data_IF_719788362828
#
_entry.id   IF_719788362828
#
_cell.length_a   1.000
_cell.length_b   1.000
_cell.length_c   1.000
_cell.angle_alpha   90.00
_cell.angle_beta   90.00
_cell.angle_gamma   90.00
#
_symmetry.space_group_name_H-M   'P 1'
#
loop_
_entity.id
_entity.type
_entity.pdbx_description
1 polymer ?
#
# COMPACT_ATOMS: atom_id res chain seq x y z
N UNK A 1 -6.11 -10.08 -41.54
CA UNK A 1 -6.16 -10.26 -40.22
C UNK A 1 -5.29 -9.46 -39.14
N UNK A 2 -5.99 -8.67 -38.33
CA UNK A 2 -5.35 -8.04 -37.62
C UNK A 2 -6.61 -7.80 -36.24
N UNK A 3 -6.50 -8.79 -35.34
CA UNK A 3 -7.60 -8.82 -34.13
C UNK A 3 -6.90 -7.94 -33.07
N UNK A 4 -7.39 -7.05 -33.11
CA UNK A 4 -7.10 -5.70 -31.69
C UNK A 4 -8.24 -5.95 -30.92
N UNK A 5 -8.41 -6.63 -29.61
CA UNK A 5 -8.94 -7.23 -28.74
C UNK A 5 -9.13 -6.23 -27.60
N UNK A 6 -11.03 -6.01 -28.14
CA UNK A 6 -11.75 -5.60 -27.35
C UNK A 6 -11.76 -5.59 -25.66
N UNK A 7 -10.77 -5.03 -25.22
CA UNK A 7 -10.72 -4.78 -23.81
C UNK A 7 -11.89 -3.62 -22.88
N UNK A 8 -12.94 -4.62 -22.28
CA UNK A 8 -14.50 -4.36 -21.99
C UNK A 8 -14.03 -3.78 -20.70
N UNK A 9 -13.11 -2.50 -20.10
CA UNK A 9 -12.57 -2.51 -19.05
C UNK A 9 -13.89 -1.89 -18.33
N UNK A 10 -14.05 -2.41 -16.99
CA UNK A 10 -15.28 -2.17 -16.05
C UNK A 10 -15.55 -0.75 -16.00
N UNK A 11 -16.47 -0.47 -15.95
CA UNK A 11 -17.02 0.82 -16.41
C UNK A 11 -17.71 0.67 -15.06
N UNK A 12 -16.90 1.23 -14.10
CA UNK A 12 -17.26 2.32 -12.58
C UNK A 12 -18.63 2.79 -12.98
N UNK A 13 -19.55 2.91 -12.06
CA UNK A 13 -20.76 3.22 -12.51
C UNK A 13 -20.91 5.11 -11.71
N UNK A 14 -21.32 6.16 -12.92
CA UNK A 14 -21.36 7.35 -12.25
C UNK A 14 -22.36 7.54 -11.88
N UNK A 15 -22.38 8.28 -10.75
CA UNK A 15 -23.62 9.15 -10.13
C UNK A 15 -24.11 10.28 -11.12
N UNK A 16 -25.23 10.30 -11.26
CA UNK A 16 -25.93 11.14 -12.16
C UNK A 16 -26.25 12.44 -11.32
N UNK A 17 -25.38 13.30 -11.00
CA UNK A 17 -26.18 14.78 -10.23
C UNK A 17 -26.73 15.23 -11.19
N UNK A 18 -27.73 16.02 -10.71
CA UNK A 18 -28.18 16.94 -11.57
C UNK A 18 -27.85 18.90 -11.58
N UNK A 19 -26.67 18.47 -11.92
CA UNK A 19 -25.69 20.18 -11.50
C UNK A 19 -25.16 19.48 -13.16
N UNK A 20 -24.76 20.71 -13.81
CA UNK A 20 -23.93 21.11 -14.89
C UNK A 20 -22.32 20.75 -14.49
N UNK A 21 -21.58 19.55 -15.22
CA UNK A 21 -20.31 19.46 -14.86
C UNK A 21 -20.24 17.89 -15.55
N UNK A 22 -19.16 17.38 -15.67
CA UNK A 22 -18.34 15.68 -15.26
C UNK A 22 -19.22 15.53 -13.90
N UNK A 23 -19.56 13.88 -14.33
CA UNK A 23 -20.27 13.40 -12.97
C UNK A 23 -18.43 13.12 -11.82
N UNK A 24 -18.95 13.39 -10.71
CA UNK A 24 -18.14 13.15 -9.90
C UNK A 24 -17.66 11.65 -9.52
N UNK A 25 -16.64 11.08 -10.13
CA UNK A 25 -16.28 9.37 -9.67
C UNK A 25 -16.98 9.29 -8.11
N UNK A 26 -17.23 8.44 -7.81
CA UNK A 26 -18.06 8.19 -6.49
C UNK A 26 -16.69 6.91 -5.98
N UNK A 27 -15.70 8.05 -5.73
CA UNK A 27 -14.48 7.04 -4.82
C UNK A 27 -14.99 7.48 -3.31
N UNK A 28 -15.70 6.19 -2.54
CA UNK A 28 -15.97 5.91 -1.60
C UNK A 28 -14.85 6.36 -0.12
N UNK A 29 -14.87 7.16 1.07
CA UNK A 29 -13.55 6.77 1.34
C UNK A 29 -13.33 5.40 2.19
N UNK A 30 -13.96 4.66 2.65
CA UNK A 30 -13.74 3.31 2.98
C UNK A 30 -12.97 2.50 1.56
N UNK A 31 -13.09 2.41 0.57
CA UNK A 31 -12.55 2.19 -0.77
C UNK A 31 -11.23 2.70 -0.34
N UNK A 32 -10.83 4.00 -0.16
CA UNK A 32 -9.35 4.76 0.11
C UNK A 32 -8.64 3.96 0.97
N UNK A 33 -9.15 3.97 2.47
CA UNK A 33 -8.75 3.63 3.74
C UNK A 33 -8.79 2.07 3.20
N UNK A 34 -9.35 0.96 2.69
CA UNK A 34 -8.90 -0.19 2.86
C UNK A 34 -7.28 0.09 1.59
N UNK A 35 -7.46 0.98 0.22
CA UNK A 35 -6.40 0.66 -0.38
C UNK A 35 -4.76 0.55 0.58
N UNK A 36 -5.34 2.04 1.44
CA UNK A 36 -3.84 2.74 2.06
C UNK A 36 -3.67 1.31 3.56
N UNK A 37 -4.46 0.81 4.17
CA UNK A 37 -4.17 0.04 4.98
C UNK A 37 -3.82 -1.04 3.98
N UNK A 38 -3.78 -1.41 3.41
CA UNK A 38 -3.49 -2.84 2.37
C UNK A 38 -1.87 -2.08 1.82
N UNK A 39 -1.55 -1.26 1.74
CA UNK A 39 -0.27 -0.68 1.42
C UNK A 39 -0.11 -0.04 -0.08
N UNK A 40 -1.39 -0.33 -0.60
CA UNK A 40 -1.37 0.60 -2.16
C UNK A 40 -0.97 1.70 -2.29
N UNK A 41 0.03 2.14 -3.59
CA UNK A 41 0.66 3.13 -3.05
C UNK A 41 -0.45 3.78 -4.12
N UNK A 42 -0.63 5.28 -4.36
CA UNK A 42 -1.15 5.93 -5.11
C UNK A 42 -1.35 6.23 -6.57
N UNK A 43 -0.25 5.43 -7.12
CA UNK A 43 0.17 4.66 -8.43
C UNK A 43 -1.29 3.84 -8.86
N UNK A 44 -0.92 2.88 -7.90
CA UNK A 44 -1.95 1.84 -7.76
C UNK A 44 -3.25 1.80 -7.64
N UNK A 45 -3.80 2.72 -6.85
CA UNK A 45 -4.96 3.15 -6.67
C UNK A 45 -5.58 3.77 -7.80
N UNK A 46 -4.75 4.72 -8.54
CA UNK A 46 -4.91 5.22 -9.55
C UNK A 46 -5.70 4.24 -10.62
N UNK A 47 -4.33 3.35 -11.17
CA UNK A 47 -4.89 2.49 -11.99
C UNK A 47 -5.74 1.36 -11.50
N UNK A 48 -6.28 0.87 -10.06
CA UNK A 48 -7.36 -0.13 -10.06
C UNK A 48 -8.73 0.37 -10.40
N UNK A 49 -8.79 1.80 -9.70
CA UNK A 49 -9.64 2.70 -9.80
C UNK A 49 -10.48 3.10 -11.17
N UNK A 50 -9.05 3.29 -12.00
CA UNK A 50 -9.29 3.90 -13.76
C UNK A 50 -9.16 5.19 -13.51
N UNK A 51 -8.69 6.21 -12.43
CA UNK A 51 -8.64 7.47 -12.40
C UNK A 51 -7.35 8.20 -12.59
N UNK A 52 -7.35 9.16 -13.05
CA UNK A 52 -5.65 9.83 -12.34
C UNK A 52 -5.42 9.79 -11.13
N UNK A 53 -3.82 9.89 -10.97
CA UNK A 53 -3.62 10.10 -9.66
C UNK A 53 -4.06 11.31 -8.90
N UNK A 54 -3.85 12.89 -9.58
CA UNK A 54 -4.56 14.04 -9.05
C UNK A 54 -5.72 13.49 -8.28
N UNK A 55 -7.05 12.52 -8.90
CA UNK A 55 -8.58 12.45 -8.26
C UNK A 55 -7.89 11.27 -7.18
N UNK A 56 -7.43 10.67 -6.93
CA UNK A 56 -6.79 10.09 -5.76
C UNK A 56 -6.85 10.72 -4.73
N UNK A 57 -5.41 12.01 -5.27
CA UNK A 57 -4.62 12.36 -4.28
C UNK A 57 -5.76 13.75 -3.66
N UNK A 58 -6.50 14.29 -4.54
CA UNK A 58 -7.58 15.07 -4.06
C UNK A 58 -8.53 13.99 -3.22
N UNK A 59 -9.05 13.25 -3.31
CA UNK A 59 -9.70 12.55 -2.42
C UNK A 59 -9.39 11.98 -1.13
N UNK A 60 -8.16 11.12 -0.60
CA UNK A 60 -6.88 11.40 0.21
C UNK A 60 -7.27 13.02 1.11
N UNK A 61 -6.96 13.90 0.38
CA UNK A 61 -6.90 15.15 1.34
C UNK A 61 -8.42 15.54 1.46
N UNK A 62 -9.44 15.31 0.56
CA UNK A 62 -10.79 15.74 0.79
C UNK A 62 -11.21 14.44 2.29
N UNK A 63 -10.65 13.62 2.66
CA UNK A 63 -10.94 12.56 3.75
C UNK A 63 -10.11 12.70 4.98
N UNK A 64 -9.23 13.33 4.52
CA UNK A 64 -7.76 13.43 5.77
C UNK A 64 -7.10 12.27 5.76
N UNK A 65 -7.01 11.10 4.85
CA UNK A 65 -6.64 9.76 4.51
C UNK A 65 -4.97 10.15 4.69
N UNK A 66 -4.15 9.95 5.31
CA UNK A 66 -2.82 9.57 4.85
C UNK A 66 -2.06 8.57 4.83
N UNK A 67 -1.51 8.26 3.60
CA UNK A 67 -0.53 7.20 3.27
C UNK A 67 0.40 7.56 3.56
N UNK A 68 0.94 8.52 4.52
CA UNK A 68 2.21 8.33 4.88
C UNK A 68 2.57 7.09 6.02
N UNK A 69 1.60 6.66 6.06
CA UNK A 69 1.51 5.65 7.70
C UNK A 69 1.69 3.88 6.95
N UNK A 70 2.60 4.09 5.58
CA UNK A 70 3.13 2.87 5.06
C UNK A 70 3.71 2.37 6.57
N UNK A 71 4.37 2.40 7.61
CA UNK A 71 5.38 1.98 8.00
C UNK A 71 4.66 2.15 9.91
N UNK A 72 4.94 0.87 10.50
CA UNK A 72 4.34 0.59 11.43
C UNK A 72 5.48 1.47 12.49
N UNK A 73 4.59 1.81 13.50
CA UNK A 73 5.63 2.51 14.74
C UNK A 73 6.40 1.15 15.62
N UNK A 74 7.13 -0.03 15.16
CA UNK A 74 7.75 -0.03 15.37
C UNK A 74 9.24 -0.15 16.50
N UNK A 75 9.15 0.28 17.55
CA UNK A 75 10.54 0.81 18.14
C UNK A 75 11.83 -0.12 17.69
N UNK A 76 12.97 0.24 17.82
CA UNK A 76 13.93 0.05 17.22
C UNK A 76 14.67 -1.57 18.09
N UNK A 77 14.26 -1.56 19.59
CA UNK A 77 14.81 -2.89 20.68
C UNK A 77 13.52 -3.67 20.13
N UNK A 78 11.85 -3.65 20.17
CA UNK A 78 11.40 -4.50 19.35
C UNK A 78 11.75 -5.22 17.99
N UNK A 79 12.30 -4.41 17.39
CA UNK A 79 12.86 -4.96 15.91
C UNK A 79 13.69 -5.88 15.87
N UNK A 80 14.86 -5.00 16.71
CA UNK A 80 15.92 -6.16 17.07
C UNK A 80 15.54 -8.19 17.37
N UNK A 81 14.15 -7.46 18.93
CA UNK A 81 13.56 -9.08 19.42
C UNK A 81 13.17 -9.87 17.98
N UNK A 82 12.13 -9.20 17.18
CA UNK A 82 11.68 -10.09 16.23
C UNK A 82 12.94 -10.58 14.96
N UNK A 83 14.02 -9.83 14.88
CA UNK A 83 15.25 -10.43 14.01
C UNK A 83 15.91 -11.15 14.57
N UNK A 84 16.08 -11.00 16.18
CA UNK A 84 16.72 -12.49 16.91
C UNK A 84 15.72 -13.60 16.81
N UNK A 85 14.52 -13.58 17.30
CA UNK A 85 13.57 -14.84 16.97
C UNK A 85 13.63 -15.49 15.49
N UNK A 86 13.42 -14.50 14.69
CA UNK A 86 13.65 -15.10 12.98
C UNK A 86 14.97 -15.74 13.33
N UNK A 87 16.18 -14.98 13.32
CA UNK A 87 17.47 -15.77 13.18
C UNK A 87 17.98 -17.29 14.14
N UNK A 88 17.18 -16.73 15.11
CA UNK A 88 17.36 -18.19 15.86
C UNK A 88 16.91 -19.35 15.34
N UNK A 89 15.48 -19.36 14.73
CA UNK A 89 14.69 -20.38 13.64
C UNK A 89 15.55 -20.37 12.61
N UNK A 90 15.83 -19.28 11.79
CA UNK A 90 16.11 -19.59 10.54
C UNK A 90 17.65 -18.57 10.41
N UNK A 91 18.52 -19.15 10.45
CA UNK A 91 19.97 -18.01 10.58
C UNK A 91 20.51 -18.20 9.07
N UNK A 92 20.04 -18.33 8.22
CA UNK A 92 20.50 -18.07 6.82
C UNK A 92 19.41 -16.89 6.50
N UNK A 93 18.85 -16.46 6.61
CA UNK A 93 17.25 -15.61 6.20
C UNK A 93 17.89 -14.51 5.62
N UNK A 94 17.62 -14.86 4.59
CA UNK A 94 17.43 -13.46 3.15
C UNK A 94 16.67 -12.49 3.70
N UNK A 95 17.05 -10.97 3.59
CA UNK A 95 16.01 -9.55 3.72
C UNK A 95 14.99 -9.53 3.50
N UNK A 96 14.43 -10.82 2.06
CA UNK A 96 13.40 -10.64 1.61
C UNK A 96 12.41 -11.53 2.28
N UNK A 97 13.06 -12.72 2.92
CA UNK A 97 12.01 -13.55 3.93
C UNK A 97 12.02 -12.86 4.96
N UNK A 98 12.85 -12.00 5.95
CA UNK A 98 12.85 -11.31 7.13
C UNK A 98 11.76 -9.85 6.79
N UNK A 99 11.82 -9.45 5.42
CA UNK A 99 10.57 -8.52 5.33
C UNK A 99 9.25 -9.67 5.47
N UNK A 100 9.32 -10.64 5.03
CA UNK A 100 7.98 -11.50 4.90
C UNK A 100 7.42 -11.93 6.15
N UNK A 101 8.28 -12.10 7.19
CA UNK A 101 8.18 -12.63 8.48
C UNK A 101 7.52 -11.35 9.31
N UNK A 102 8.38 -10.54 8.97
CA UNK A 102 7.94 -8.82 9.81
C UNK A 102 6.18 -8.78 9.22
N UNK A 103 6.05 -8.54 7.81
CA UNK A 103 4.42 -8.37 7.54
C UNK A 103 3.81 -9.56 7.98
N UNK A 104 3.83 -10.84 7.78
CA UNK A 104 3.40 -12.02 8.70
C UNK A 104 3.09 -11.79 10.19
N UNK A 105 3.73 -10.86 10.89
CA UNK A 105 3.49 -10.21 12.35
C UNK A 105 2.88 -9.00 12.64
N UNK A 106 2.40 -8.54 10.48
CA UNK A 106 1.28 -7.01 10.73
C UNK A 106 2.26 -5.77 11.36
N UNK A 107 4.02 -6.28 10.59
CA UNK A 107 4.69 -5.20 10.42
C UNK A 107 5.23 -4.83 9.39
N UNK A 108 5.08 -3.09 8.96
CA UNK A 108 5.90 -3.13 7.87
C UNK A 108 7.15 -1.89 8.00
N UNK A 109 8.23 -2.37 7.92
CA UNK A 109 9.09 -1.57 8.13
C UNK A 109 10.19 -1.09 7.06
N UNK A 110 10.68 -0.01 7.58
CA UNK A 110 11.63 0.77 6.21
C UNK A 110 12.56 -0.35 6.16
N UNK A 111 12.77 -0.39 4.64
CA UNK A 111 14.44 -1.39 4.32
C UNK A 111 15.38 -1.18 4.98
N UNK A 112 15.97 0.39 5.36
CA UNK A 112 17.35 0.39 5.87
C UNK A 112 17.12 0.21 7.39
N UNK A 113 16.04 0.29 8.22
CA UNK A 113 16.19 0.19 9.42
C UNK A 113 16.06 -1.45 9.25
N UNK A 114 15.79 -2.55 8.54
CA UNK A 114 15.87 -3.48 8.68
C UNK A 114 16.94 -4.18 7.73
N UNK A 115 18.25 -3.62 7.03
CA UNK A 115 19.34 -4.40 6.95
C UNK A 115 20.18 -3.57 7.66
N UNK A 116 20.19 -2.32 8.53
CA UNK A 116 21.05 -2.06 9.44
C UNK A 116 21.32 -2.90 10.53
N UNK A 117 19.94 -3.24 11.32
CA UNK A 117 20.23 -4.82 12.04
C UNK A 117 20.14 -6.16 11.65
N UNK A 118 19.71 -6.59 10.60
CA UNK A 118 19.93 -8.20 9.84
C UNK A 118 21.78 -7.61 9.63
N UNK A 119 22.32 -6.89 8.96
CA UNK A 119 23.91 -6.74 9.11
C UNK A 119 24.80 -6.38 10.15
N UNK A 120 24.20 -5.98 11.18
CA UNK A 120 24.54 -5.09 12.30
C UNK A 120 25.59 -6.18 12.94
N UNK A 121 26.89 -6.31 13.08
CA UNK A 121 27.78 -7.37 13.81
C UNK A 121 27.68 -7.53 15.43
N UNK A 122 27.04 -8.46 15.60
CA UNK A 122 26.32 -9.02 17.04
C UNK A 122 28.50 -8.84 17.54
#
# INVERSE_FOLDING_TARGET
MDGASDHEGYRTECQISVRRGRPRFKISKEQLDFFVENGFTVPNIACLLNVSCSTVERRLREFSISVTNKYSNVSDEGLDNIVLDVKRHFPNTVYKRMKGFLSQRGYTVQQDRLIKRKYAKS
#
